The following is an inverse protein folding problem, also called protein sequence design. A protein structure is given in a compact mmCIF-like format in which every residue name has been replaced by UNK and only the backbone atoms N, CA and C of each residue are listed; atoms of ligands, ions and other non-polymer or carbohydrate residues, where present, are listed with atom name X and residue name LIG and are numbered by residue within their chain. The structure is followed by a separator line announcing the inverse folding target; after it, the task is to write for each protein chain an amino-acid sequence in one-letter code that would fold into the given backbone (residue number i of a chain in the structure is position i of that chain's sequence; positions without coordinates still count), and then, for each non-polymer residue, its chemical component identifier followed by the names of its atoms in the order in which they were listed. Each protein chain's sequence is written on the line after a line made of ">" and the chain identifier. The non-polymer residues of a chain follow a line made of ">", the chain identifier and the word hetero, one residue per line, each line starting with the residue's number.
data_IF_542513861257
#
_entry.id   IF_542513861257
#
_cell.length_a   1.000
_cell.length_b   1.000
_cell.length_c   1.000
_cell.angle_alpha   90.00
_cell.angle_beta   90.00
_cell.angle_gamma   90.00
#
_symmetry.space_group_name_H-M   'P 1'
#
loop_
_entity.id
_entity.type
_entity.pdbx_description
1 polymer ?
#
# COMPACT_ATOMS: atom_id res chain seq x y z
N UNK A 1 -26.19 21.64 4.01
CA UNK A 1 -25.77 20.63 4.53
C UNK A 1 -24.88 19.79 3.44
N UNK A 2 -23.59 20.53 2.64
CA UNK A 2 -22.60 19.91 1.75
C UNK A 2 -21.48 20.47 1.71
N UNK A 3 -21.17 20.99 3.67
CA UNK A 3 -19.83 21.65 3.62
C UNK A 3 -18.50 20.59 4.28
N UNK A 4 -18.94 19.46 4.94
CA UNK A 4 -18.13 18.83 5.51
C UNK A 4 -16.98 17.72 5.24
N UNK A 5 -17.01 17.31 4.04
CA UNK A 5 -16.39 16.63 2.94
C UNK A 5 -15.37 17.02 2.45
N UNK A 6 -14.62 18.36 2.64
CA UNK A 6 -13.66 18.56 1.81
C UNK A 6 -12.44 18.73 2.76
N UNK A 7 -12.27 18.12 4.00
CA UNK A 7 -10.75 18.25 4.44
C UNK A 7 -9.80 17.51 4.73
N UNK A 8 -9.35 16.95 3.06
CA UNK A 8 -8.35 16.16 3.38
C UNK A 8 -7.67 16.74 1.55
N UNK A 9 -7.57 17.70 1.27
CA UNK A 9 -6.77 17.94 0.36
C UNK A 9 -4.81 17.75 0.55
N UNK A 10 -4.69 16.70 0.43
CA UNK A 10 -3.05 16.08 0.21
C UNK A 10 -2.63 16.74 -0.96
N UNK A 11 -1.27 17.69 0.21
CA UNK A 11 -0.39 18.35 -1.07
C UNK A 11 -0.05 17.73 -2.32
N UNK A 12 -1.07 18.10 -3.47
CA UNK A 12 -0.30 17.49 -4.76
C UNK A 12 0.95 18.24 -4.87
N UNK A 13 2.04 17.21 -5.31
CA UNK A 13 2.92 17.45 -5.93
C UNK A 13 3.20 18.76 -6.99
N UNK A 14 3.63 19.49 -7.25
CA UNK A 14 3.72 20.57 -8.59
C UNK A 14 4.83 19.97 -9.47
N UNK A 15 4.99 18.75 -9.10
CA UNK A 15 5.80 18.13 -10.44
C UNK A 15 5.69 16.44 -10.04
N UNK A 16 5.94 15.32 -11.37
CA UNK A 16 5.51 14.50 -11.37
C UNK A 16 6.48 13.68 -10.56
N UNK A 17 5.62 12.53 -9.51
CA UNK A 17 7.40 11.62 -9.21
C UNK A 17 8.34 10.94 -10.02
N UNK A 18 9.57 11.10 -9.74
CA UNK A 18 10.62 9.83 -10.67
C UNK A 18 11.40 9.44 -9.79
N UNK A 19 11.67 8.15 -10.32
CA UNK A 19 12.58 6.97 -9.56
C UNK A 19 11.90 5.49 -9.64
N UNK A 20 11.91 4.83 -8.53
CA UNK A 20 11.90 3.45 -8.65
C UNK A 20 10.77 3.14 -7.63
N UNK A 21 9.37 3.09 -8.04
CA UNK A 21 8.26 2.78 -7.44
C UNK A 21 8.10 0.99 -7.48
N UNK A 22 8.60 0.14 -6.99
CA UNK A 22 7.70 -1.41 -7.04
C UNK A 22 6.66 -1.28 -6.45
N UNK A 23 5.87 -2.14 -7.00
CA UNK A 23 4.46 -3.17 -6.86
C UNK A 23 4.84 -3.85 -6.00
N UNK A 24 4.49 -3.62 -4.57
CA UNK A 24 4.86 -4.54 -3.26
C UNK A 24 3.35 -5.60 -3.82
N UNK A 25 3.99 -6.86 -3.08
CA UNK A 25 3.01 -8.29 -3.15
C UNK A 25 2.38 -7.74 -1.57
N UNK A 26 1.30 -8.79 -1.36
CA UNK A 26 0.44 -9.09 -0.38
C UNK A 26 0.76 -10.40 0.39
N UNK A 27 1.29 -9.99 1.55
CA UNK A 27 1.81 -11.39 2.26
C UNK A 27 0.72 -12.71 3.05
N UNK A 28 0.74 -13.20 2.40
CA UNK A 28 -0.33 -14.56 3.42
C UNK A 28 0.40 -15.33 3.95
N UNK A 29 -0.44 -15.97 4.59
CA UNK A 29 0.06 -17.08 5.84
C UNK A 29 -0.05 -18.60 5.10
N UNK A 30 0.28 -19.27 5.34
CA UNK A 30 0.09 -21.29 4.86
C UNK A 30 -1.47 -21.44 4.77
N UNK A 31 -2.47 -20.72 5.69
CA UNK A 31 -3.98 -20.83 5.47
C UNK A 31 -4.77 -19.86 4.30
N UNK A 32 -3.74 -18.87 4.11
CA UNK A 32 -4.14 -17.55 2.99
C UNK A 32 -5.08 -16.46 3.78
N UNK A 33 -4.52 -16.30 4.83
CA UNK A 33 -4.94 -15.19 5.92
C UNK A 33 -3.73 -14.21 5.38
N UNK A 34 -3.76 -12.82 5.85
CA UNK A 34 -2.70 -11.51 5.81
C UNK A 34 -1.85 -12.16 7.08
N UNK A 35 -0.73 -11.97 6.46
CA UNK A 35 0.87 -12.06 7.30
C UNK A 35 1.08 -10.46 7.71
N UNK A 36 0.88 -9.97 8.30
CA UNK A 36 1.07 -8.61 8.61
C UNK A 36 2.55 -8.37 8.94
N UNK A 37 2.70 -9.20 9.68
CA UNK A 37 4.24 -8.94 10.36
C UNK A 37 5.18 -9.40 8.71
N UNK A 38 5.22 -10.38 7.91
CA UNK A 38 5.56 -10.14 6.85
C UNK A 38 5.75 -9.26 5.73
N UNK A 39 4.79 -8.75 5.51
CA UNK A 39 4.30 -7.51 5.34
C UNK A 39 4.85 -6.25 5.36
N UNK A 40 4.73 -6.45 6.55
CA UNK A 40 6.21 -5.24 7.37
C UNK A 40 7.32 -5.36 6.82
N UNK A 41 8.03 -7.04 6.95
CA UNK A 41 9.22 -7.37 5.93
C UNK A 41 9.50 -7.11 4.70
N UNK A 42 8.39 -7.36 3.95
CA UNK A 42 8.81 -7.30 2.45
C UNK A 42 8.69 -5.69 2.24
N UNK A 43 8.33 -4.74 3.22
CA UNK A 43 8.00 -3.30 3.01
C UNK A 43 9.05 -2.58 3.45
N UNK A 44 9.61 -3.20 4.50
CA UNK A 44 10.87 -2.71 4.91
C UNK A 44 11.98 -2.83 3.69
N UNK A 45 12.12 -4.37 3.73
CA UNK A 45 13.32 -4.88 2.92
C UNK A 45 13.47 -3.54 1.42
N UNK A 46 12.02 -3.42 0.92
CA UNK A 46 11.89 -2.48 -0.60
C UNK A 46 12.50 -1.27 0.32
N UNK A 47 12.03 -0.46 1.19
CA UNK A 47 12.38 0.76 1.52
C UNK A 47 14.21 0.39 1.29
N UNK A 48 14.39 -0.64 2.37
CA UNK A 48 16.04 -0.74 1.95
C UNK A 48 16.85 -0.84 0.87
N UNK A 49 16.11 -1.36 0.19
CA UNK A 49 17.03 -1.35 -0.87
C UNK A 49 16.74 0.14 -2.15
N UNK A 50 16.69 1.04 -1.24
CA UNK A 50 16.48 2.25 -1.81
C UNK A 50 15.12 2.69 -2.96
N UNK A 51 13.71 2.04 -2.89
CA UNK A 51 12.98 2.41 -3.23
C UNK A 51 12.30 4.34 -3.11
N UNK A 52 11.86 4.41 -4.32
CA UNK A 52 11.75 6.36 -3.94
C UNK A 52 10.05 6.30 -3.61
N UNK A 53 9.24 5.13 -3.81
CA UNK A 53 7.88 4.89 -2.98
C UNK A 53 7.54 3.59 -3.14
N UNK A 54 6.46 3.41 -3.17
CA UNK A 54 5.62 2.36 -3.27
C UNK A 54 4.03 1.89 -3.96
N UNK A 55 3.87 0.66 -4.61
CA UNK A 55 2.62 0.79 -5.15
C UNK A 55 2.05 0.12 -4.28
N UNK A 56 1.00 -0.12 -3.36
CA UNK A 56 0.09 -1.04 -2.91
C UNK A 56 -1.02 -1.21 -3.60
N UNK A 57 -1.88 -2.25 -2.85
CA UNK A 57 -2.88 -2.68 -3.81
C UNK A 57 -2.82 -2.63 -5.40
N UNK A 58 -2.07 -3.18 -5.81
CA UNK A 58 -2.12 -3.08 -7.23
C UNK A 58 -2.54 -4.50 -7.54
N UNK A 59 -3.28 -4.72 -9.15
CA UNK A 59 -3.53 -6.15 -9.86
C UNK A 59 -2.49 -7.72 -8.91
N UNK A 60 -1.08 -7.03 -8.96
CA UNK A 60 -0.20 -8.01 -8.99
C UNK A 60 0.18 -7.89 -6.96
N UNK A 61 -0.87 -7.13 -6.53
CA UNK A 61 -0.74 -6.87 -4.77
C UNK A 61 -1.95 -7.99 -4.87
N UNK A 62 -2.57 -8.95 -5.74
CA UNK A 62 -3.96 -9.62 -5.64
C UNK A 62 -5.25 -8.54 -4.84
N UNK A 63 -5.15 -7.66 -5.08
CA UNK A 63 -6.02 -6.34 -4.18
C UNK A 63 -7.51 -6.98 -4.44
N UNK A 64 -7.89 -7.59 -5.55
CA UNK A 64 -9.61 -7.85 -5.95
C UNK A 64 -9.56 -9.38 -4.91
N UNK A 65 -8.57 -9.92 -4.54
CA UNK A 65 -8.75 -10.91 -3.48
C UNK A 65 -9.35 -10.73 -2.05
N UNK A 66 -8.99 -9.24 -1.58
CA UNK A 66 -9.09 -9.15 -0.40
C UNK A 66 -10.32 -8.40 0.35
N UNK A 67 -10.81 -9.14 1.17
CA UNK A 67 -12.12 -8.03 1.73
C UNK A 67 -11.38 -6.25 2.09
N UNK A 68 -12.57 -5.43 2.12
CA UNK A 68 -12.13 -4.36 2.68
C UNK A 68 -11.58 -4.25 3.42
N UNK A 69 -11.49 -4.89 4.75
CA UNK A 69 -11.02 -4.70 5.62
C UNK A 69 -9.06 -5.50 5.92
N UNK A 70 -9.57 -6.06 5.04
CA UNK A 70 -8.25 -6.22 4.58
C UNK A 70 -7.11 -5.54 3.81
N UNK A 71 -7.96 -4.97 2.78
CA UNK A 71 -7.15 -3.76 2.12
C UNK A 71 -6.82 -2.50 3.10
N UNK A 72 -7.45 -2.19 3.88
CA UNK A 72 -7.34 -1.44 4.55
C UNK A 72 -6.06 -1.22 6.35
N UNK A 73 -6.33 -3.03 6.30
CA UNK A 73 -4.91 -3.24 7.29
C UNK A 73 -3.53 -3.09 6.15
N UNK A 74 -3.85 -3.66 4.94
CA UNK A 74 -2.23 -3.40 4.32
C UNK A 74 -2.04 -1.76 4.20
N UNK A 75 -2.98 -1.04 4.05
CA UNK A 75 -2.44 0.46 3.84
C UNK A 75 -1.97 1.28 5.13
N UNK A 76 -2.57 0.23 6.33
CA UNK A 76 -2.27 1.33 7.46
C UNK A 76 -1.21 0.45 8.33
N UNK A 77 -0.75 -1.02 8.14
CA UNK A 77 0.44 -1.85 8.76
C UNK A 77 1.70 -1.20 8.25
#
# INVERSE_FOLDING_TARGET
>A
MKEEIMSATGRSSTRPYRGVFPVAPTIFDDGGRLDLEGQKRAIDFMIDAGSDGLCILANFSEQFLLRDEEREAVMTT
#
